data_IF_089715039926
#
_entry.id   IF_089715039926
#
_cell.length_a   1.000
_cell.length_b   1.000
_cell.length_c   1.000
_cell.angle_alpha   90.00
_cell.angle_beta   90.00
_cell.angle_gamma   90.00
#
_symmetry.space_group_name_H-M   'P 1'
#
loop_
_entity.id
_entity.type
_entity.pdbx_description
1 polymer ?
#
# COMPACT_ATOMS: atom_id res chain seq x y z
N UNK A 1 4.46 17.90 -8.66
CA UNK A 1 5.32 16.72 -9.56
C UNK A 1 4.47 15.04 -8.41
N UNK A 2 4.79 15.55 -6.75
CA UNK A 2 4.53 14.24 -5.92
C UNK A 2 2.76 13.72 -6.23
N UNK A 3 1.65 14.99 -6.84
CA UNK A 3 0.37 14.35 -6.66
C UNK A 3 0.39 13.54 -7.75
N UNK A 4 1.05 13.84 -8.89
CA UNK A 4 0.64 12.85 -10.10
C UNK A 4 1.71 11.76 -10.20
N UNK A 5 2.73 11.63 -9.71
CA UNK A 5 3.84 10.44 -9.22
C UNK A 5 2.77 9.50 -8.08
N UNK A 6 1.51 9.78 -7.49
CA UNK A 6 1.39 9.34 -6.11
C UNK A 6 0.51 8.91 -6.94
N UNK A 7 -0.41 9.39 -7.41
CA UNK A 7 -1.61 8.93 -8.23
C UNK A 7 -1.62 8.20 -9.45
N UNK A 8 -0.71 7.88 -9.86
CA UNK A 8 -0.19 7.28 -10.63
C UNK A 8 0.60 5.75 -10.09
N UNK A 9 1.33 5.52 -8.93
CA UNK A 9 1.85 4.66 -8.09
C UNK A 9 0.41 3.99 -7.89
N UNK A 10 -0.49 4.46 -7.10
CA UNK A 10 -1.95 4.34 -6.91
C UNK A 10 -3.13 3.41 -7.67
N UNK A 11 -2.62 3.93 -8.78
CA UNK A 11 -3.51 3.36 -9.90
C UNK A 11 -2.40 1.60 -10.07
N UNK A 12 -1.15 2.06 -10.08
CA UNK A 12 -0.19 0.89 -10.53
C UNK A 12 -0.79 -0.11 -9.23
N UNK A 13 -0.81 0.25 -7.89
CA UNK A 13 -1.01 -0.57 -6.64
C UNK A 13 -2.34 -1.17 -7.08
N UNK A 14 -3.39 -0.46 -7.73
CA UNK A 14 -4.49 -1.18 -7.97
C UNK A 14 -4.85 -1.95 -8.99
N UNK A 15 -3.86 -1.96 -10.05
CA UNK A 15 -3.97 -2.96 -10.94
C UNK A 15 -3.34 -4.23 -9.94
N UNK A 16 -2.38 -4.27 -9.92
CA UNK A 16 -1.74 -5.15 -9.02
C UNK A 16 -2.77 -5.90 -8.09
N UNK A 17 -3.53 -4.99 -7.15
CA UNK A 17 -4.14 -6.07 -6.46
C UNK A 17 -5.65 -6.29 -6.68
N UNK A 18 -5.48 -5.92 -8.17
CA UNK A 18 -7.08 -6.64 -8.96
C UNK A 18 -6.66 -8.32 -9.78
N UNK A 19 -4.66 -8.08 -9.55
CA UNK A 19 -4.05 -9.45 -10.23
C UNK A 19 -3.65 -10.59 -8.62
N UNK A 20 -4.20 -10.25 -7.35
CA UNK A 20 -4.05 -10.87 -6.14
C UNK A 20 -2.37 -10.80 -6.04
N UNK A 21 -1.53 -9.61 -6.42
CA UNK A 21 -0.92 -9.88 -5.89
C UNK A 21 -0.18 -8.57 -5.04
N UNK A 22 0.06 -8.67 -3.62
CA UNK A 22 0.44 -7.43 -3.03
C UNK A 22 1.76 -6.93 -3.73
N UNK A 23 1.68 -5.53 -3.25
CA UNK A 23 2.59 -4.60 -4.00
C UNK A 23 3.67 -3.82 -2.59
N UNK A 24 4.77 -4.27 -2.33
CA UNK A 24 5.49 -3.70 -1.50
C UNK A 24 6.11 -2.45 -1.86
N UNK A 25 5.76 -1.24 -1.13
CA UNK A 25 6.36 0.32 -1.03
C UNK A 25 7.56 0.94 -0.56
N UNK A 26 8.32 -0.50 0.12
CA UNK A 26 9.48 0.09 1.13
C UNK A 26 8.96 -0.11 2.90
N UNK A 27 7.95 0.86 2.78
CA UNK A 27 7.36 0.79 4.32
C UNK A 27 6.11 -0.11 4.67
N UNK A 28 6.05 -0.89 3.90
CA UNK A 28 4.92 -1.90 4.23
C UNK A 28 4.53 -2.60 2.50
N UNK A 29 3.54 -2.90 2.91
CA UNK A 29 2.81 -4.29 1.62
C UNK A 29 0.84 -3.74 1.41
N UNK A 30 0.60 -3.13 0.01
CA UNK A 30 -0.57 -3.31 0.34
C UNK A 30 -1.19 -4.61 -0.64
N UNK A 31 -2.32 -5.10 -0.22
CA UNK A 31 -2.93 -6.55 -0.50
C UNK A 31 -4.33 -6.55 -0.57
N UNK A 32 -4.74 -7.60 -1.08
CA UNK A 32 -6.06 -7.74 -0.69
C UNK A 32 -6.21 -9.05 -0.30
N UNK A 33 -7.21 -9.13 0.97
CA UNK A 33 -7.12 -10.34 1.83
C UNK A 33 -8.69 -10.63 1.65
N UNK A 34 -9.17 -12.12 1.83
CA UNK A 34 -10.42 -12.54 1.80
C UNK A 34 -10.54 -12.76 2.87
N UNK A 35 -12.08 -11.98 3.16
CA UNK A 35 -12.78 -11.45 4.45
C UNK A 35 -14.28 -12.24 4.28
N UNK A 36 -14.97 -12.42 5.11
CA UNK A 36 -16.29 -12.94 5.35
C UNK A 36 -17.25 -11.48 6.02
N UNK A 37 -17.98 -10.91 5.16
CA UNK A 37 -18.80 -10.03 5.69
C UNK A 37 -20.25 -10.27 6.29
N UNK A 38 -20.68 -10.39 7.35
CA UNK A 38 -22.26 -11.07 8.11
C UNK A 38 -23.24 -9.64 7.24
N UNK A 39 -24.22 -10.32 6.35
CA UNK A 39 -25.08 -9.84 5.65
C UNK A 39 -26.45 -10.07 6.68
N UNK A 40 -26.78 -10.84 7.53
CA UNK A 40 -27.75 -11.29 8.41
C UNK A 40 -27.31 -12.38 9.36
N UNK A 41 -28.52 -12.84 9.69
CA UNK A 41 -28.12 -14.50 10.87
C UNK A 41 -27.84 -15.38 9.94
N UNK A 42 -26.70 -15.86 10.01
CA UNK A 42 -25.79 -16.89 9.81
C UNK A 42 -25.77 -16.82 8.51
N UNK A 43 -25.33 -15.46 7.76
CA UNK A 43 -24.88 -15.29 6.30
C UNK A 43 -24.01 -14.46 6.13
N UNK A 44 -23.38 -15.32 5.62
CA UNK A 44 -21.75 -14.93 5.15
C UNK A 44 -21.40 -14.63 3.53
N UNK A 45 -20.91 -13.21 3.66
CA UNK A 45 -20.56 -12.94 1.78
C UNK A 45 -19.42 -12.99 1.77
N UNK A 46 -18.36 -13.94 0.99
CA UNK A 46 -16.88 -13.27 0.44
C UNK A 46 -17.07 -12.23 0.40
N UNK A 47 -15.90 -11.62 0.90
CA UNK A 47 -15.14 -10.18 0.21
C UNK A 47 -14.14 -10.11 0.18
N UNK A 48 -13.44 -9.19 -0.43
CA UNK A 48 -12.11 -9.07 -0.86
C UNK A 48 -11.84 -7.55 -0.14
N UNK A 49 -10.78 -7.81 1.09
CA UNK A 49 -10.55 -6.47 1.72
C UNK A 49 -8.98 -6.13 0.98
N UNK A 50 -9.08 -4.74 0.66
CA UNK A 50 -7.61 -4.29 0.74
C UNK A 50 -7.06 -3.88 2.25
N UNK A 51 -5.66 -4.16 2.45
CA UNK A 51 -5.13 -4.15 3.56
C UNK A 51 -3.73 -3.46 3.31
N UNK A 52 -3.31 -2.73 3.94
CA UNK A 52 -2.02 -2.46 4.41
C UNK A 52 -1.35 -2.64 5.68
N UNK A 53 -0.07 -3.72 5.31
CA UNK A 53 0.72 -3.76 6.71
C UNK A 53 2.28 -3.39 6.70
N UNK A 54 2.40 -2.44 7.79
CA UNK A 54 3.02 -1.82 7.96
C UNK A 54 4.25 -3.16 7.44
N UNK A 55 5.92 -2.55 7.29
CA UNK A 55 6.61 -3.60 7.83
C UNK A 55 7.34 -3.39 9.04
N UNK A 56 7.70 -4.46 9.41
CA UNK A 56 7.91 -5.25 10.77
C UNK A 56 8.96 -4.05 11.51
N UNK A 57 9.92 -3.15 10.71
CA UNK A 57 10.85 -2.31 11.05
C UNK A 57 9.82 -0.87 11.72
N UNK A 58 9.16 -0.58 10.90
CA UNK A 58 8.25 0.26 11.26
C UNK A 58 7.13 -0.02 12.59
N UNK A 59 6.61 -1.12 12.04
CA UNK A 59 5.94 -1.30 13.48
C UNK A 59 6.86 -1.73 14.77
N UNK A 60 7.64 -1.77 14.76
CA UNK A 60 8.89 -1.36 16.03
C UNK A 60 9.24 -0.61 16.53
N UNK A 61 9.55 0.31 15.34
CA UNK A 61 10.10 1.71 15.80
C UNK A 61 8.96 2.56 16.33
N UNK A 62 8.30 2.70 15.56
CA UNK A 62 6.72 3.35 16.07
C UNK A 62 5.86 2.61 16.59
N UNK A 63 6.27 1.16 17.60
CA UNK A 63 5.04 1.35 18.47
C UNK A 63 3.61 1.35 17.94
N UNK A 64 3.90 0.34 16.54
CA UNK A 64 2.63 0.22 15.73
C UNK A 64 1.56 -0.68 16.47
N UNK A 65 0.24 -0.86 16.38
CA UNK A 65 -0.33 -2.05 16.42
C UNK A 65 -1.44 -2.10 15.31
N UNK A 66 -0.71 -3.37 14.29
CA UNK A 66 -1.39 -3.83 13.27
C UNK A 66 -2.91 -4.45 13.48
N UNK A 67 -3.68 -4.47 12.78
CA UNK A 67 -4.91 -5.09 12.70
C UNK A 67 -4.56 -6.63 12.90
N UNK A 68 -5.83 -7.66 13.11
CA UNK A 68 -5.00 -8.93 13.40
C UNK A 68 -5.27 -9.24 11.95
N UNK A 69 -5.66 -8.76 10.94
CA UNK A 69 -5.66 -8.95 9.36
C UNK A 69 -4.35 -9.07 8.62
N UNK A 70 -3.67 -10.45 8.35
CA UNK A 70 -2.28 -10.67 7.85
C UNK A 70 -2.57 -10.71 6.61
N UNK A 71 -1.67 -10.49 5.77
CA UNK A 71 -1.23 -10.64 4.43
C UNK A 71 -0.82 -11.80 4.49
N UNK A 72 -1.55 -13.19 3.70
CA UNK A 72 -0.86 -14.49 3.81
C UNK A 72 0.47 -14.62 3.03
N UNK A 73 1.18 -15.57 3.45
CA UNK A 73 2.84 -15.74 3.22
C UNK A 73 2.82 -15.96 1.59
N UNK A 74 1.79 -16.93 1.28
CA UNK A 74 2.03 -17.13 -0.33
C UNK A 74 1.37 -16.47 -0.74
N UNK A 75 1.35 -15.06 -1.22
CA UNK A 75 0.75 -14.37 -1.58
C UNK A 75 1.64 -13.56 -2.23
N UNK A 76 1.71 -13.36 -4.04
CA UNK A 76 3.02 -13.34 -4.17
C UNK A 76 3.12 -11.29 -4.30
N UNK A 77 4.68 -11.31 -3.48
CA UNK A 77 4.48 -9.75 -3.78
C UNK A 77 5.60 -9.36 -4.84
N UNK A 78 5.34 -8.05 -5.39
CA UNK A 78 6.10 -7.25 -6.32
C UNK A 78 5.96 -5.96 -5.50
N UNK A 79 7.42 -4.98 -5.76
CA UNK A 79 8.12 -3.70 -5.68
C UNK A 79 6.78 -3.15 -6.74
N UNK A 80 7.16 -1.88 -6.12
CA UNK A 80 6.53 -0.35 -6.82
C UNK A 80 7.61 -0.56 -8.51
N UNK A 81 6.73 -0.87 -9.47
CA UNK A 81 7.52 -0.58 -10.82
C UNK A 81 7.55 1.29 -11.42
N UNK A 82 8.83 1.59 -10.68
CA UNK A 82 8.75 3.16 -11.34
C UNK A 82 9.13 3.05 -12.41
N UNK A 83 9.29 2.37 -13.59
CA UNK A 83 9.60 2.12 -14.74
C UNK A 83 8.24 2.52 -15.81
N UNK A 84 7.70 1.72 -15.01
CA UNK A 84 6.33 1.26 -15.67
C UNK A 84 5.66 2.81 -15.21
N UNK A 85 5.53 3.19 -14.10
CA UNK A 85 4.94 4.24 -13.74
C UNK A 85 5.75 5.85 -14.72
N UNK A 86 6.75 5.75 -14.77
CA UNK A 86 7.46 7.12 -15.20
C UNK A 86 7.00 6.88 -16.65
N UNK A 87 7.21 5.95 -16.94
CA UNK A 87 6.07 5.76 -18.69
C UNK A 87 4.63 6.05 -18.57
N UNK A 88 3.72 5.60 -17.58
CA UNK A 88 2.46 5.86 -17.44
C UNK A 88 2.31 7.84 -17.30
N UNK A 89 3.02 8.48 -16.92
CA UNK A 89 2.98 9.88 -16.88
C UNK A 89 4.24 10.40 -17.67
N UNK A 90 5.15 10.13 -18.43
CA UNK A 90 6.06 10.33 -18.95
C UNK A 90 7.21 11.23 -18.60
N UNK A 91 7.25 11.21 -17.26
CA UNK A 91 8.54 11.36 -16.19
C UNK A 91 9.82 10.44 -16.53
N UNK A 92 10.52 11.17 -15.45
CA UNK A 92 12.15 9.82 -15.92
C UNK A 92 11.70 9.19 -14.18
N UNK A 93 12.45 8.08 -14.59
CA UNK A 93 12.03 7.08 -13.39
C UNK A 93 12.63 7.49 -12.35
N UNK A 94 13.79 8.05 -12.12
CA UNK A 94 14.97 8.71 -11.44
C UNK A 94 14.06 9.54 -10.24
N UNK A 95 13.09 10.76 -11.20
CA UNK A 95 12.12 11.38 -10.43
C UNK A 95 11.01 11.17 -10.00
N UNK A 96 10.52 9.80 -10.58
CA UNK A 96 9.52 8.93 -9.66
C UNK A 96 9.87 7.96 -9.04
N UNK A 97 10.75 7.95 -8.65
CA UNK A 97 11.77 7.11 -7.53
C UNK A 97 11.84 7.87 -6.70
N UNK A 98 12.38 9.16 -6.97
CA UNK A 98 12.58 10.51 -5.86
C UNK A 98 11.09 10.90 -4.95
N UNK A 99 10.14 11.10 -5.91
CA UNK A 99 9.04 11.26 -5.09
C UNK A 99 8.40 10.89 -4.72
N UNK A 100 8.58 8.88 -4.86
CA UNK A 100 8.16 8.21 -3.81
C UNK A 100 8.87 8.06 -2.69
N UNK A 101 10.06 8.09 -2.48
CA UNK A 101 11.09 7.94 -0.88
C UNK A 101 10.86 9.47 -0.61
N UNK A 102 10.21 10.61 -0.87
CA UNK A 102 10.04 11.82 -0.41
C UNK A 102 8.61 12.03 0.52
N UNK A 103 7.81 11.06 -0.53
CA UNK A 103 6.50 10.70 0.40
C UNK A 103 6.69 9.80 1.25
N UNK A 104 6.86 8.51 1.37
CA UNK A 104 7.33 7.80 2.09
C UNK A 104 8.15 8.15 3.44
N UNK A 105 8.98 9.27 3.08
CA UNK A 105 9.73 9.79 4.29
C UNK A 105 9.08 10.76 4.90
N UNK A 106 8.14 11.50 4.30
CA UNK A 106 7.32 12.66 5.22
C UNK A 106 6.16 11.56 5.91
N UNK A 107 5.51 10.20 5.46
CA UNK A 107 4.96 9.65 6.04
C UNK A 107 5.36 8.89 7.39
N UNK A 108 6.92 8.51 7.40
CA UNK A 108 7.62 7.76 8.64
C UNK A 108 7.36 9.41 9.44
N UNK A 109 7.83 10.03 9.10
CA UNK A 109 8.20 11.36 9.68
C UNK A 109 6.54 11.72 10.57
N UNK A 110 5.95 11.38 9.85
CA UNK A 110 4.55 11.98 9.90
C UNK A 110 3.86 10.71 11.49
N UNK A 111 4.08 9.75 11.00
CA UNK A 111 4.37 8.38 12.31
C UNK A 111 4.94 8.96 13.34
N UNK A 112 6.03 9.74 13.55
CA UNK A 112 7.19 10.09 14.49
C UNK A 112 6.39 11.07 15.49
N UNK A 113 5.39 11.81 15.01
CA UNK A 113 4.67 12.71 15.54
C UNK A 113 3.65 12.40 16.30
N UNK A 114 3.57 10.71 16.31
CA UNK A 114 1.72 10.42 16.29
C UNK A 114 0.50 11.09 15.96
N UNK A 115 0.78 11.23 14.39
CA UNK A 115 -0.40 11.85 13.82
C UNK A 115 -0.96 10.70 13.28
N UNK A 116 -2.54 10.93 12.68
CA UNK A 116 -2.94 10.32 12.32
C UNK A 116 -2.75 10.61 10.74
N UNK A 117 -2.77 9.60 9.74
CA UNK A 117 -2.18 8.82 8.23
C UNK A 117 -2.88 8.19 7.41
N UNK A 118 -2.69 8.59 6.42
CA UNK A 118 -3.93 7.53 5.89
C UNK A 118 -2.95 7.57 4.54
N UNK A 119 -3.31 6.56 3.45
CA UNK A 119 -2.57 6.87 1.86
C UNK A 119 -4.05 6.62 0.97
N UNK A 120 -4.48 8.03 0.49
CA UNK A 120 -5.48 8.00 -0.75
C UNK A 120 -5.18 7.32 -1.67
N UNK A 121 -6.05 6.50 -2.55
CA UNK A 121 -6.15 6.34 -3.88
C UNK A 121 -6.87 6.93 -4.95
N UNK A 122 -6.28 7.81 -5.62
CA UNK A 122 -7.27 8.47 -6.50
C UNK A 122 -7.84 7.73 -7.31
#
# INVERSE_FOLDING_TARGET
>A
EICKVWAAASAHIRRQLLHKRAVDIGVGAFAVVPEYATVGEDKFLPVERPVFQPCSMLMRFYKLSCATTKIAEKTPAVPLDFNQIADDIHFLPNTVEQCIHETLLFFAGTLHDQKEVEFTFE
#
